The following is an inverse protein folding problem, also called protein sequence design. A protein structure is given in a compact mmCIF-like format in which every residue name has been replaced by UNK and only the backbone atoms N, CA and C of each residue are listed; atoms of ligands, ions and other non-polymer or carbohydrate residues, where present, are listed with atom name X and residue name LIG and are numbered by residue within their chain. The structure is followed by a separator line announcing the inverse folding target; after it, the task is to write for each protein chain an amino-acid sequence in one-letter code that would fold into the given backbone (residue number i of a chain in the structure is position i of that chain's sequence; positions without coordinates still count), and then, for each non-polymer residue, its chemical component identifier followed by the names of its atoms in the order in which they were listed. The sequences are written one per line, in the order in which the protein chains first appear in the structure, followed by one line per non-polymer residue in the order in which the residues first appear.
data_IF_801205965478
#
_entry.id   IF_801205965478
#
_cell.length_a   1.000
_cell.length_b   1.000
_cell.length_c   1.000
_cell.angle_alpha   90.00
_cell.angle_beta   90.00
_cell.angle_gamma   90.00
#
_symmetry.space_group_name_H-M   'P 1'
#
loop_
_entity.id
_entity.type
_entity.pdbx_description
1 polymer ?
#
# COMPACT_ATOMS: atom_id res chain seq x y z
N UNK A 1 -12.93 -18.27 -8.21
CA UNK A 1 -12.23 -17.06 -7.70
C UNK A 1 -12.06 -17.11 -6.13
N UNK A 2 -11.69 -16.28 -5.35
CA UNK A 2 -11.41 -16.29 -4.19
C UNK A 2 -11.77 -14.67 -3.49
N UNK A 3 -12.47 -14.72 -2.59
CA UNK A 3 -12.89 -13.81 -1.55
C UNK A 3 -12.12 -13.89 -0.55
N UNK A 4 -11.48 -12.69 0.55
CA UNK A 4 -11.23 -12.46 1.83
C UNK A 4 -12.19 -11.66 2.47
N UNK A 5 -12.67 -11.90 3.72
CA UNK A 5 -13.85 -11.32 4.30
C UNK A 5 -13.07 -11.26 6.05
N UNK A 6 -13.19 -9.96 6.93
CA UNK A 6 -13.75 -9.88 8.14
C UNK A 6 -14.62 -10.98 8.22
N UNK A 7 -14.70 -11.92 9.71
CA UNK A 7 -15.53 -12.47 10.29
C UNK A 7 -16.77 -11.48 10.55
N UNK A 8 -16.71 -10.22 10.75
CA UNK A 8 -18.02 -9.64 10.54
C UNK A 8 -18.72 -9.25 9.22
N UNK A 9 -17.81 -9.72 8.47
CA UNK A 9 -18.35 -8.94 6.88
C UNK A 9 -18.58 -7.74 6.62
N UNK A 10 -17.65 -6.53 7.14
CA UNK A 10 -17.41 -5.30 7.07
C UNK A 10 -16.21 -4.72 6.34
N UNK A 11 -15.61 -5.82 6.05
CA UNK A 11 -14.26 -5.55 4.99
C UNK A 11 -14.26 -6.72 4.17
N UNK A 12 -14.21 -6.74 2.85
CA UNK A 12 -13.60 -7.75 1.77
C UNK A 12 -12.83 -7.43 1.04
N UNK A 13 -11.82 -8.53 0.75
CA UNK A 13 -11.24 -8.28 -0.42
C UNK A 13 -11.22 -9.43 -1.50
N UNK A 14 -11.20 -8.79 -3.12
CA UNK A 14 -10.84 -9.90 -3.83
C UNK A 14 -12.43 -9.35 -5.05
N UNK A 15 -13.28 -9.68 -5.82
CA UNK A 15 -13.20 -11.34 -5.80
C UNK A 15 -11.38 -11.18 -6.50
N UNK A 16 -10.51 -12.08 -6.38
CA UNK A 16 -9.41 -12.51 -6.87
C UNK A 16 -9.60 -13.95 -7.94
N UNK A 17 -9.43 -13.46 -9.47
CA UNK A 17 -9.30 -14.59 -10.15
C UNK A 17 -7.90 -14.49 -10.69
N UNK A 18 -8.02 -15.44 -11.63
CA UNK A 18 -6.55 -15.52 -13.11
C UNK A 18 -6.36 -14.39 -13.97
N UNK A 19 -7.52 -13.03 -13.80
CA UNK A 19 -7.49 -11.80 -14.40
C UNK A 19 -7.25 -10.63 -13.81
N UNK A 20 -6.93 -10.72 -12.30
CA UNK A 20 -6.55 -9.98 -11.83
C UNK A 20 -5.43 -10.65 -10.43
N UNK A 21 -4.91 -11.74 -10.51
CA UNK A 21 -4.00 -12.25 -9.82
C UNK A 21 -2.70 -11.98 -10.27
N UNK A 22 -1.33 -12.41 -9.86
CA UNK A 22 -0.20 -11.96 -10.04
C UNK A 22 -0.14 -12.96 -11.03
N UNK A 23 0.86 -13.17 -12.11
CA UNK A 23 1.37 -13.99 -13.27
C UNK A 23 1.72 -15.29 -12.70
N UNK A 24 2.40 -15.61 -11.57
CA UNK A 24 2.98 -16.57 -10.34
C UNK A 24 2.15 -17.25 -9.91
N UNK A 25 0.75 -16.33 -9.27
CA UNK A 25 -0.04 -17.22 -8.78
C UNK A 25 -0.13 -16.79 -7.63
N UNK A 26 1.04 -15.67 -7.00
CA UNK A 26 1.18 -15.61 -5.74
C UNK A 26 0.33 -13.60 -5.56
N UNK A 27 -0.09 -13.36 -4.30
CA UNK A 27 -0.30 -12.48 -4.04
C UNK A 27 -0.23 -12.04 -2.85
N UNK A 28 0.13 -10.73 -2.17
CA UNK A 28 -0.58 -10.01 -0.84
C UNK A 28 -1.88 -9.60 -1.15
N UNK A 29 -2.40 -9.26 0.33
CA UNK A 29 -3.14 -8.54 0.23
C UNK A 29 -3.69 -7.23 1.65
N UNK A 30 -4.09 -6.56 1.48
CA UNK A 30 -4.48 -5.43 2.43
C UNK A 30 -4.87 -5.66 3.36
N UNK A 31 -4.81 -5.47 4.93
CA UNK A 31 -5.31 -5.79 6.64
C UNK A 31 -6.53 -5.56 6.41
N UNK A 32 -7.44 -6.86 6.68
CA UNK A 32 -8.50 -7.15 6.94
C UNK A 32 -8.51 -6.75 8.84
N UNK A 33 -9.27 -5.87 9.61
CA UNK A 33 -9.92 -6.22 10.68
C UNK A 33 -10.53 -7.47 11.11
N UNK A 34 -9.88 -8.04 12.12
CA UNK A 34 -10.87 -8.91 13.07
C UNK A 34 -9.60 -10.04 13.60
N UNK A 35 -9.96 -10.71 14.24
CA UNK A 35 -9.15 -11.92 14.62
C UNK A 35 -9.14 -13.40 13.93
N UNK A 36 -10.36 -12.63 13.16
CA UNK A 36 -10.66 -14.37 12.21
C UNK A 36 -11.02 -13.62 10.68
N UNK A 37 -10.28 -14.43 10.24
CA UNK A 37 -10.03 -14.16 8.40
C UNK A 37 -11.17 -15.69 7.94
N UNK A 38 -12.19 -14.74 6.86
CA UNK A 38 -12.78 -15.93 6.06
C UNK A 38 -12.25 -16.02 4.69
N UNK A 39 -12.03 -17.00 4.21
CA UNK A 39 -11.84 -16.99 2.85
C UNK A 39 -12.44 -18.07 2.01
N UNK A 40 -13.14 -17.70 1.40
CA UNK A 40 -14.33 -17.77 0.75
C UNK A 40 -13.75 -17.89 -1.05
N UNK A 41 -13.78 -19.60 -1.81
CA UNK A 41 -13.42 -20.00 -2.93
C UNK A 41 -14.18 -20.03 -3.39
N UNK A 42 -14.70 -19.78 -4.73
CA UNK A 42 -15.98 -20.33 -5.38
C UNK A 42 -15.06 -20.92 -6.98
N UNK A 43 -15.37 -22.18 -7.19
CA UNK A 43 -14.95 -22.86 -8.32
C UNK A 43 -16.16 -23.28 -9.40
N UNK A 44 -15.47 -22.83 -10.52
CA UNK A 44 -16.84 -23.14 -11.80
C UNK A 44 -16.78 -24.81 -11.61
N UNK A 45 -18.06 -25.41 -11.79
CA UNK A 45 -18.15 -26.96 -11.96
C UNK A 45 -18.05 -27.48 -13.44
N UNK A 46 -17.30 -26.56 -14.10
CA UNK A 46 -16.60 -27.06 -15.30
C UNK A 46 -15.58 -27.20 -15.13
N UNK A 47 -14.93 -26.21 -14.09
CA UNK A 47 -13.48 -27.11 -14.11
C UNK A 47 -12.81 -28.63 -13.84
N UNK A 48 -11.88 -28.93 -14.42
CA UNK A 48 -11.54 -29.97 -14.76
C UNK A 48 -10.49 -30.25 -13.55
N UNK A 49 -9.72 -29.41 -13.04
CA UNK A 49 -8.70 -29.56 -12.11
C UNK A 49 -9.20 -28.93 -10.88
N UNK A 50 -8.92 -29.44 -9.57
CA UNK A 50 -9.08 -29.60 -8.28
C UNK A 50 -7.70 -27.95 -8.11
N UNK A 51 -8.71 -26.80 -7.55
CA UNK A 51 -8.00 -25.81 -7.42
C UNK A 51 -7.25 -26.28 -6.20
N UNK A 52 -5.72 -25.67 -5.85
CA UNK A 52 -4.94 -26.08 -4.72
C UNK A 52 -4.35 -24.32 -4.31
N UNK A 53 -5.23 -24.47 -2.93
CA UNK A 53 -4.86 -23.02 -2.52
C UNK A 53 -3.98 -23.06 -1.29
N UNK A 54 -2.85 -22.72 -1.63
CA UNK A 54 -1.96 -22.26 -0.58
C UNK A 54 -1.79 -21.21 0.42
N UNK A 55 -1.58 -21.12 1.51
CA UNK A 55 -1.27 -19.82 2.52
C UNK A 55 0.13 -20.28 2.89
N UNK A 56 0.80 -19.25 2.61
CA UNK A 56 2.23 -19.35 3.04
C UNK A 56 2.78 -18.29 4.03
N UNK A 57 2.00 -17.45 4.45
CA UNK A 57 2.73 -16.66 5.52
C UNK A 57 1.01 -15.71 5.69
N UNK A 58 1.16 -15.72 7.42
CA UNK A 58 -0.26 -14.60 7.92
C UNK A 58 0.95 -13.76 8.50
N UNK A 59 0.51 -12.07 7.90
CA UNK A 59 0.79 -11.20 9.26
C UNK A 59 -0.16 -10.52 10.24
N UNK A 60 0.18 -10.90 11.58
CA UNK A 60 -0.88 -10.25 12.39
C UNK A 60 -0.41 -9.24 13.06
N UNK A 61 -1.01 -8.09 12.52
CA UNK A 61 -0.59 -6.80 13.70
C UNK A 61 -1.46 -6.48 14.63
N UNK A 62 -0.05 -6.34 15.67
CA UNK A 62 -0.47 -6.10 17.17
C UNK A 62 -0.78 -4.53 17.58
N UNK A 63 -0.41 -4.04 16.57
CA UNK A 63 -0.57 -2.05 16.82
C UNK A 63 -1.39 -1.71 15.85
N UNK A 64 -3.02 -1.34 16.23
CA UNK A 64 -3.57 -0.58 15.34
C UNK A 64 -3.28 0.65 14.39
N UNK A 65 -2.35 -0.07 13.15
CA UNK A 65 -1.37 0.75 12.22
C UNK A 65 -2.31 1.41 11.17
N UNK A 66 -3.88 1.36 10.99
CA UNK A 66 -4.80 1.51 10.33
C UNK A 66 -5.94 2.52 10.97
N UNK A 67 -6.10 2.44 12.21
CA UNK A 67 -6.80 2.88 13.45
C UNK A 67 -8.42 2.55 13.11
N UNK A 68 -8.40 1.03 12.90
CA UNK A 68 -9.52 0.45 13.44
C UNK A 68 -10.41 0.20 14.70
N UNK A 69 -9.73 0.41 15.46
CA UNK A 69 -10.33 0.25 17.14
C UNK A 69 -10.45 1.62 17.47
N UNK A 70 -9.94 2.73 17.06
CA UNK A 70 -9.79 4.33 17.49
C UNK A 70 -8.70 3.71 19.42
N UNK A 71 -7.82 3.45 18.84
CA UNK A 71 -7.21 3.56 20.16
C UNK A 71 -6.23 4.56 20.01
N UNK A 72 -6.79 5.86 21.26
CA UNK A 72 -6.53 6.98 21.24
C UNK A 72 -4.48 6.70 21.86
N UNK A 73 -3.76 6.88 20.56
CA UNK A 73 -2.32 6.45 20.50
C UNK A 73 -2.54 8.23 20.37
N UNK A 74 -2.30 8.79 21.92
CA UNK A 74 -1.81 10.25 22.09
C UNK A 74 -0.54 10.43 21.49
N UNK A 75 0.30 10.57 20.61
CA UNK A 75 1.25 10.95 19.36
C UNK A 75 1.26 12.19 19.41
N UNK A 76 0.93 13.12 20.18
CA UNK A 76 0.52 14.79 20.04
C UNK A 76 2.06 15.19 19.50
N UNK A 77 3.07 14.89 18.53
CA UNK A 77 3.89 15.23 18.00
C UNK A 77 3.96 15.54 16.76
N UNK A 78 3.46 16.65 16.49
CA UNK A 78 3.40 17.13 15.08
C UNK A 78 1.53 17.87 14.71
N UNK A 79 1.96 18.19 13.74
CA UNK A 79 0.78 19.08 13.10
C UNK A 79 -0.30 17.86 12.10
N UNK A 80 -1.34 17.49 12.59
CA UNK A 80 -2.52 16.71 11.68
C UNK A 80 -2.23 17.69 10.09
N UNK A 81 -2.17 16.50 9.64
CA UNK A 81 -2.19 16.92 7.86
C UNK A 81 -3.32 17.37 7.42
N UNK A 82 -4.47 17.03 8.00
CA UNK A 82 -5.99 17.79 7.69
C UNK A 82 -6.14 18.77 8.33
N UNK A 83 -4.88 19.33 8.64
CA UNK A 83 -5.12 20.83 9.41
C UNK A 83 -4.92 22.26 8.19
N UNK A 84 -4.09 21.54 7.25
CA UNK A 84 -3.42 22.44 6.37
C UNK A 84 -3.58 22.06 4.95
N UNK A 85 -4.47 21.22 4.18
CA UNK A 85 -5.09 20.69 2.88
C UNK A 85 -4.49 21.82 1.93
N UNK A 86 -4.82 23.03 2.29
CA UNK A 86 -4.94 23.83 1.19
C UNK A 86 -4.31 24.13 0.64
N UNK A 87 -2.63 24.10 0.94
CA UNK A 87 -1.61 24.64 0.38
C UNK A 87 -0.77 23.46 -0.72
N UNK A 88 -0.97 22.27 0.34
CA UNK A 88 -0.25 21.26 0.32
C UNK A 88 -0.89 20.05 -0.13
N UNK A 89 -2.30 20.06 -1.17
CA UNK A 89 -3.14 19.30 -1.32
C UNK A 89 -2.88 18.24 -2.25
N UNK A 90 -1.79 18.61 -3.42
CA UNK A 90 -1.44 17.85 -4.30
C UNK A 90 -0.20 16.85 -4.01
N UNK A 91 0.71 17.17 -2.72
CA UNK A 91 1.86 16.57 -1.85
C UNK A 91 1.14 16.10 -1.07
N UNK A 92 0.03 15.90 -0.38
CA UNK A 92 -0.54 15.06 0.77
C UNK A 92 -0.80 13.93 0.24
N UNK A 93 -1.37 14.44 -1.45
CA UNK A 93 -2.01 13.02 -2.06
C UNK A 93 -0.93 12.34 -2.98
N UNK A 94 0.19 12.58 -2.72
CA UNK A 94 1.72 11.63 -3.07
C UNK A 94 2.21 11.13 -2.30
N UNK A 95 1.60 10.89 -1.03
CA UNK A 95 2.16 10.67 0.07
C UNK A 95 1.13 9.10 0.18
N UNK A 96 2.75 7.88 0.24
CA UNK A 96 1.96 6.39 0.24
C UNK A 96 2.19 5.89 1.69
N UNK A 97 1.35 5.85 2.68
CA UNK A 97 1.70 4.41 3.51
C UNK A 97 2.06 3.21 3.05
N UNK A 98 3.34 2.99 3.27
CA UNK A 98 3.65 1.62 2.99
C UNK A 98 3.93 0.80 3.70
N UNK A 99 3.04 -1.18 3.76
CA UNK A 99 3.41 -2.32 4.45
C UNK A 99 4.15 -3.15 3.34
N UNK A 100 4.77 -3.48 4.09
CA UNK A 100 6.10 -4.15 3.73
C UNK A 100 5.92 -5.44 4.60
N UNK A 101 5.27 -6.58 4.23
CA UNK A 101 4.91 -7.73 5.22
C UNK A 101 4.90 -7.86 7.19
N UNK A 102 4.52 -6.56 7.25
CA UNK A 102 4.41 -6.97 8.88
C UNK A 102 5.25 -5.21 9.53
N UNK A 103 6.33 -4.99 8.31
CA UNK A 103 6.87 -3.72 8.78
C UNK A 103 6.37 -2.41 8.20
N UNK A 104 6.66 -1.14 8.63
CA UNK A 104 5.52 0.13 7.79
C UNK A 104 6.65 0.79 7.75
N UNK A 105 6.63 1.77 6.59
CA UNK A 105 7.38 3.13 6.22
C UNK A 105 6.63 3.85 5.40
N UNK A 106 7.17 5.17 5.31
CA UNK A 106 6.65 5.74 4.21
C UNK A 106 7.05 5.77 2.91
N UNK A 107 6.27 6.53 2.28
CA UNK A 107 7.17 6.27 0.54
C UNK A 107 5.92 7.38 -0.13
N UNK A 108 6.82 7.87 -1.83
CA UNK A 108 5.95 8.52 -2.61
C UNK A 108 5.73 8.37 -3.92
N UNK A 109 4.73 8.64 -3.83
CA UNK A 109 4.50 8.16 -5.66
C UNK A 109 5.15 9.40 -6.81
N UNK A 110 6.04 8.78 -7.62
CA UNK A 110 6.80 10.31 -8.20
C UNK A 110 6.57 10.29 -10.27
N UNK A 111 6.43 10.91 -10.34
CA UNK A 111 6.37 11.26 -11.86
C UNK A 111 7.72 10.88 -12.43
N UNK A 112 7.61 10.43 -13.61
CA UNK A 112 8.83 9.82 -14.79
C UNK A 112 9.17 11.22 -15.75
N UNK A 113 9.93 11.29 -16.65
CA UNK A 113 10.59 12.03 -17.78
C UNK A 113 8.97 11.56 -19.32
N UNK A 114 8.63 10.73 -18.91
CA UNK A 114 7.59 10.53 -19.90
C UNK A 114 6.50 11.16 -19.68
N UNK A 115 5.97 11.07 -18.28
CA UNK A 115 4.91 11.43 -17.38
C UNK A 115 3.73 10.68 -18.53
N UNK A 116 4.17 9.36 -18.15
CA UNK A 116 3.15 8.36 -18.59
C UNK A 116 2.36 7.65 -17.65
N UNK A 117 2.91 7.76 -17.01
CA UNK A 117 1.93 7.51 -15.54
C UNK A 117 2.30 6.34 -14.96
N UNK A 118 3.63 5.69 -15.09
CA UNK A 118 3.92 4.64 -14.79
C UNK A 118 4.00 4.54 -13.36
N UNK A 119 3.67 3.75 -12.61
CA UNK A 119 3.40 4.28 -10.81
C UNK A 119 4.57 3.86 -10.10
N UNK A 120 5.40 4.91 -10.17
CA UNK A 120 7.05 4.52 -9.75
C UNK A 120 6.77 5.17 -7.92
N UNK A 121 7.37 4.58 -6.82
CA UNK A 121 6.83 4.99 -5.59
C UNK A 121 8.95 4.76 -5.37
N UNK A 122 8.95 6.02 -4.45
CA UNK A 122 10.43 6.63 -3.71
C UNK A 122 9.98 6.01 -2.24
N UNK A 123 10.90 5.34 -1.73
CA UNK A 123 11.12 4.94 -0.58
C UNK A 123 12.25 4.98 -0.14
N UNK A 124 13.32 4.44 1.16
CA UNK A 124 13.82 4.23 1.50
C UNK A 124 15.18 2.86 1.09
N UNK A 125 16.06 2.88 1.31
CA UNK A 125 16.38 1.44 0.97
C UNK A 125 16.45 0.15 2.01
N UNK A 126 16.52 0.87 3.43
CA UNK A 126 16.40 0.45 4.66
C UNK A 126 15.31 -0.46 5.04
N UNK A 127 14.03 0.12 4.30
CA UNK A 127 12.89 -0.11 4.50
C UNK A 127 12.62 -1.75 3.53
N UNK A 128 13.50 -1.87 2.51
CA UNK A 128 13.08 -2.99 1.44
C UNK A 128 14.43 -4.29 1.76
N UNK A 129 15.43 -3.84 1.60
CA UNK A 129 16.87 -4.47 2.05
C UNK A 129 16.77 -5.26 2.97
N UNK A 130 15.95 -5.69 3.87
CA UNK A 130 15.66 -7.33 4.50
C UNK A 130 14.96 -7.90 3.56
N UNK A 131 14.27 -7.81 2.56
CA UNK A 131 13.37 -8.40 1.79
C UNK A 131 14.13 -9.27 0.98
N UNK A 132 13.43 -10.50 1.29
CA UNK A 132 14.10 -11.66 -0.45
C UNK A 132 13.48 -11.54 -1.89
N UNK A 133 14.06 -11.73 -2.69
CA UNK A 133 13.46 -11.52 -4.06
C UNK A 133 12.05 -12.08 -4.23
N UNK A 134 11.30 -11.72 -4.63
CA UNK A 134 9.67 -11.56 -4.99
C UNK A 134 8.93 -10.74 -3.97
N UNK A 135 9.09 -11.01 -2.31
CA UNK A 135 8.67 -10.45 -1.50
C UNK A 135 8.10 -8.89 -1.90
N UNK A 136 8.52 -8.40 -2.21
CA UNK A 136 7.85 -7.33 -2.70
C UNK A 136 6.64 -6.86 -3.61
N UNK A 137 6.37 -8.49 -4.16
CA UNK A 137 4.96 -9.02 -4.51
C UNK A 137 3.87 -8.86 -3.79
N UNK A 138 4.20 -8.81 -2.42
CA UNK A 138 3.05 -8.76 -1.56
C UNK A 138 2.93 -7.26 -0.49
N UNK A 139 3.95 -6.80 -0.92
CA UNK A 139 3.63 -4.78 -0.48
C UNK A 139 2.18 -4.16 -0.67
N UNK A 140 1.63 -3.46 0.48
CA UNK A 140 0.73 -2.87 0.14
C UNK A 140 0.81 -1.19 0.58
N UNK A 141 0.18 -0.70 -0.86
CA UNK A 141 0.47 1.06 -0.73
C UNK A 141 -0.95 1.49 -0.23
N UNK A 142 -0.68 2.25 0.35
CA UNK A 142 -2.06 2.83 0.93
C UNK A 142 -1.66 4.19 0.57
N UNK A 143 -2.83 4.80 -0.08
CA UNK A 143 -2.84 6.17 -0.55
C UNK A 143 -3.97 7.22 -0.09
N UNK A 144 -4.14 8.17 0.53
CA UNK A 144 -4.79 9.14 1.23
C UNK A 144 -4.72 8.49 2.89
N UNK A 145 -3.85 8.17 2.81
CA UNK A 145 -3.96 6.82 4.93
C UNK A 145 -3.93 8.72 5.42
N UNK A 146 -4.63 9.46 5.82
CA UNK A 146 -4.80 10.66 6.69
C UNK A 146 -5.92 10.78 7.39
N UNK A 147 -6.18 10.95 8.88
CA UNK A 147 -6.90 11.72 9.21
C UNK A 147 -8.19 12.46 8.18
N UNK A 148 -9.78 12.24 8.57
CA UNK A 148 -10.73 12.66 7.64
C UNK A 148 -10.54 14.63 7.83
N UNK A 149 -10.64 14.83 9.22
CA UNK A 149 -10.43 16.28 9.41
C UNK A 149 -9.28 16.56 10.71
N UNK A 150 -8.84 17.74 11.05
CA UNK A 150 -8.00 18.29 11.91
C UNK A 150 -7.84 17.83 13.53
N UNK A 151 -9.24 17.24 13.61
CA UNK A 151 -9.64 17.10 14.98
C UNK A 151 -10.19 15.38 15.10
N UNK A 152 -9.82 14.98 13.83
CA UNK A 152 -10.26 13.48 13.90
C UNK A 152 -8.77 12.20 13.61
N UNK A 153 -8.69 11.36 14.46
CA UNK A 153 -7.82 10.18 14.32
C UNK A 153 -8.20 9.29 13.68
N UNK A 154 -9.35 9.44 12.82
CA UNK A 154 -9.57 7.75 11.83
C UNK A 154 -8.74 8.17 10.60
N UNK A 155 -8.04 7.17 9.82
CA UNK A 155 -7.15 7.06 8.79
C UNK A 155 -8.37 6.39 7.51
N UNK A 156 -8.03 6.83 6.66
CA UNK A 156 -8.44 6.12 5.33
C UNK A 156 -7.77 4.97 5.02
N UNK A 157 -8.73 3.90 4.71
CA UNK A 157 -7.55 2.48 4.35
C UNK A 157 -8.46 1.78 2.90
N UNK A 158 -9.26 2.52 2.45
CA UNK A 158 -9.61 1.54 1.35
C UNK A 158 -9.22 2.27 -0.06
N UNK A 159 -8.29 3.14 -0.03
CA UNK A 159 -7.28 2.77 -1.30
C UNK A 159 -6.19 2.45 -1.17
N UNK A 160 -5.89 1.34 -1.60
CA UNK A 160 -4.75 0.42 -1.56
C UNK A 160 -4.09 -0.18 -2.90
N UNK A 161 -3.11 -0.12 -3.16
CA UNK A 161 -2.75 -1.25 -4.19
C UNK A 161 -1.97 -2.27 -3.58
N UNK A 162 -1.72 -3.48 -4.02
CA UNK A 162 -0.24 -5.05 -3.82
C UNK A 162 0.26 -4.76 -4.89
N UNK A 163 1.55 -5.22 -4.48
CA UNK A 163 2.36 -5.87 -5.54
C UNK A 163 3.38 -4.47 -6.20
N UNK A 164 4.28 -4.93 -5.69
CA UNK A 164 5.79 -3.88 -7.05
C UNK A 164 7.06 -5.01 -7.25
N UNK A 165 7.43 -4.66 -8.37
CA UNK A 165 8.67 -4.69 -8.70
C UNK A 165 9.80 -4.19 -8.19
N UNK A 166 11.07 -4.25 -7.19
CA UNK A 166 11.95 -3.08 -7.12
C UNK A 166 13.03 -2.82 -8.04
N UNK A 167 13.33 -1.74 -8.70
CA UNK A 167 13.59 -1.03 -9.84
C UNK A 167 15.10 -1.15 -9.33
N UNK A 168 15.69 -0.06 -8.82
CA UNK A 168 16.89 0.25 -8.14
C UNK A 168 17.03 0.59 -7.07
N UNK A 169 18.02 0.54 -5.90
CA UNK A 169 18.03 1.00 -4.70
C UNK A 169 19.44 1.07 -4.53
N UNK A 170 19.71 2.16 -3.37
CA UNK A 170 21.57 1.92 -3.02
C UNK A 170 21.44 2.39 -1.65
N UNK A 171 22.22 1.62 -0.84
CA UNK A 171 22.94 1.93 0.46
C UNK A 171 23.12 3.41 0.78
N UNK A 172 24.11 3.13 0.61
CA UNK A 172 24.55 4.53 0.98
C UNK A 172 23.73 6.23 0.84
N UNK A 173 23.38 5.94 0.01
CA UNK A 173 22.13 6.95 -0.36
C UNK A 173 20.93 6.68 0.17
N UNK A 174 20.53 5.30 0.93
CA UNK A 174 19.37 5.24 1.37
C UNK A 174 17.93 5.70 1.07
N UNK A 175 18.55 5.65 -0.75
CA UNK A 175 16.97 5.52 -1.75
C UNK A 175 16.94 3.91 -2.27
N UNK A 176 15.40 3.90 -2.12
CA UNK A 176 14.84 2.35 -3.12
C UNK A 176 13.56 3.07 -3.68
N UNK A 177 13.39 2.48 -5.26
CA UNK A 177 12.74 2.87 -6.29
C UNK A 177 11.75 1.57 -6.65
N UNK A 178 10.76 1.87 -6.31
CA UNK A 178 9.66 0.47 -6.71
C UNK A 178 8.67 0.96 -7.94
N UNK A 179 7.97 -0.23 -8.35
CA UNK A 179 7.07 0.07 -9.86
C UNK A 179 5.86 -0.87 -9.30
N UNK A 180 4.67 -0.12 -8.72
CA UNK A 180 3.32 -1.13 -8.50
C UNK A 180 3.16 -1.68 -9.56
N UNK A 181 2.74 -2.74 -9.55
CA UNK A 181 1.94 -3.68 -10.64
C UNK A 181 1.22 -3.32 -10.78
N UNK A 182 -0.04 -2.31 -10.62
CA UNK A 182 -0.62 -1.41 -10.78
C UNK A 182 -1.11 -0.29 -10.66
N UNK A 183 -1.45 1.37 -11.46
CA UNK A 183 -1.47 2.07 -11.50
C UNK A 183 -2.37 2.22 -10.27
N UNK A 184 -2.82 3.82 -9.45
CA UNK A 184 -3.88 3.96 -9.02
C UNK A 184 -4.86 3.87 -9.43
N UNK A 185 -6.22 4.08 -8.91
CA UNK A 185 -7.35 3.64 -9.41
C UNK A 185 -7.90 5.50 -9.59
N UNK A 186 -8.15 6.01 -10.42
CA UNK A 186 -8.89 7.20 -10.54
C UNK A 186 -9.48 7.84 -9.85
N UNK A 187 -10.49 7.04 -9.06
CA UNK A 187 -10.99 7.21 -7.50
C UNK A 187 -9.89 7.70 -6.54
N UNK A 188 -8.81 7.29 -6.21
CA UNK A 188 -7.96 7.56 -5.12
C UNK A 188 -7.60 9.23 -5.16
N UNK A 189 -7.75 9.94 -6.52
CA UNK A 189 -7.22 10.56 -7.27
C UNK A 189 -5.56 11.51 -6.44
N UNK A 190 -4.88 10.47 -6.53
CA UNK A 190 -3.53 10.02 -6.58
C UNK A 190 -2.80 11.31 -7.27
N UNK A 191 -1.71 12.08 -6.53
CA UNK A 191 -1.10 12.66 -7.31
C UNK A 191 0.84 11.89 -7.65
N UNK A 192 1.36 12.66 -8.68
CA UNK A 192 2.47 12.05 -8.87
C UNK A 192 2.80 13.13 -8.46
N UNK A 193 4.28 13.30 -7.91
CA UNK A 193 5.36 14.31 -7.56
C UNK A 193 6.32 14.02 -8.46
N UNK A 194 6.69 15.61 -8.84
CA UNK A 194 7.81 15.60 -9.05
C UNK A 194 9.29 15.44 -8.63
N UNK A 195 9.90 15.61 -9.36
CA UNK A 195 11.84 15.34 -8.80
C UNK A 195 12.70 16.50 -9.49
N UNK A 196 13.94 16.54 -8.93
CA UNK A 196 14.61 17.33 -9.19
C UNK A 196 16.04 17.07 -9.09
N UNK A 197 16.91 16.74 -10.09
CA UNK A 197 18.28 16.41 -10.05
C UNK A 197 19.00 17.77 -10.07
N UNK A 198 18.72 18.70 -9.90
CA UNK A 198 20.03 19.95 -10.07
C UNK A 198 21.03 19.55 -9.20
N UNK A 199 21.80 20.49 -9.30
CA UNK A 199 23.18 20.49 -8.29
C UNK A 199 22.81 21.48 -7.07
N UNK A 200 22.03 22.49 -7.33
CA UNK A 200 21.39 23.36 -6.13
C UNK A 200 20.76 22.48 -4.97
N UNK A 201 21.14 23.51 -3.35
CA UNK A 201 20.56 22.98 -3.01
C UNK A 201 19.06 23.64 -3.35
N UNK A 202 18.05 22.62 -2.77
CA UNK A 202 16.40 23.33 -2.73
C UNK A 202 16.25 24.37 -1.40
N UNK A 203 15.40 25.22 -2.20
CA UNK A 203 15.30 26.26 -1.29
C UNK A 203 13.97 25.90 -0.86
N UNK A 204 14.04 26.23 0.83
CA UNK A 204 13.24 26.13 2.22
C UNK A 204 12.25 26.69 2.64
#
# INVERSE_FOLDING_TARGET
SLTLSSSDQTMSDGPFTSANNHPDGQFGHALIKGEDLILEYIQSSSSIDDARLNISTIYHAYKDILGFYNTESERNCGNNVACDEGEYSDQIRSVIFLDMNGYICSAVLINNTSYDLTPYVLTANHCVDSESPGEHNYFTFYFNHQSSSCNNSNSYYNHYRTGSTLRASYYYSDFALLEMDYTPAASFNAYYAGWDKSSSNPQV
#
